data_IF_147789119277
#
_entry.id   IF_147789119277
#
_cell.length_a   1.000
_cell.length_b   1.000
_cell.length_c   1.000
_cell.angle_alpha   90.00
_cell.angle_beta   90.00
_cell.angle_gamma   90.00
#
_symmetry.space_group_name_H-M   'P 1'
#
loop_
_entity.id
_entity.type
_entity.pdbx_description
1 polymer ?
2 non-polymer ?
3 non-polymer ?
4 non-polymer ?
5 water ?
#
# COMPACT_ATOMS: atom_id res chain seq x y z
N UNK A 1 9.00 12.47 -6.50
CA UNK A 1 7.57 12.41 -6.04
C UNK A 1 6.70 11.86 -7.16
N UNK A 2 5.59 11.25 -6.77
CA UNK A 2 4.65 10.65 -7.70
C UNK A 2 3.29 11.30 -7.41
N UNK A 3 2.43 11.32 -8.41
CA UNK A 3 1.21 12.12 -8.38
C UNK A 3 0.05 11.37 -8.99
N UNK A 4 -1.16 11.61 -8.48
CA UNK A 4 -2.38 11.07 -9.08
C UNK A 4 -3.53 12.06 -8.89
N UNK A 5 -4.24 12.30 -9.96
CA UNK A 5 -5.41 13.17 -9.99
C UNK A 5 -6.68 12.38 -10.21
N UNK A 6 -7.63 12.55 -9.30
CA UNK A 6 -8.88 11.86 -9.44
C UNK A 6 -9.78 12.53 -10.50
N UNK A 7 -9.55 13.80 -10.74
CA UNK A 7 -10.29 14.53 -11.76
C UNK A 7 -9.86 14.03 -13.14
N UNK A 8 -10.80 13.38 -13.81
CA UNK A 8 -10.54 12.79 -15.12
C UNK A 8 -9.88 11.43 -15.05
N UNK A 9 -9.73 10.90 -13.84
CA UNK A 9 -9.07 9.61 -13.70
C UNK A 9 -9.83 8.51 -14.42
N UNK A 10 -9.05 7.60 -14.99
CA UNK A 10 -9.58 6.38 -15.58
C UNK A 10 -8.66 5.19 -15.33
N UNK A 11 -9.03 4.01 -15.83
CA UNK A 11 -8.13 2.90 -15.54
C UNK A 11 -6.69 3.08 -16.02
N UNK A 12 -6.52 3.73 -17.16
CA UNK A 12 -5.20 3.97 -17.71
C UNK A 12 -4.42 4.94 -16.83
N UNK A 13 -5.02 6.06 -16.43
CA UNK A 13 -4.25 7.03 -15.65
C UNK A 13 -3.90 6.48 -14.26
N UNK A 14 -4.83 5.71 -13.67
CA UNK A 14 -4.51 5.01 -12.42
C UNK A 14 -3.37 4.03 -12.64
N UNK A 15 -3.41 3.24 -13.72
CA UNK A 15 -2.31 2.30 -14.01
C UNK A 15 -0.97 3.03 -14.14
N UNK A 16 -1.00 4.22 -14.71
CA UNK A 16 0.24 5.00 -14.86
C UNK A 16 0.73 5.44 -13.50
N UNK A 17 -0.19 5.83 -12.60
CA UNK A 17 0.16 6.18 -11.22
C UNK A 17 0.84 5.00 -10.48
N UNK A 18 0.26 3.82 -10.57
CA UNK A 18 0.79 2.71 -9.84
C UNK A 18 2.13 2.34 -10.44
N UNK A 19 2.26 2.43 -11.76
CA UNK A 19 3.59 2.18 -12.38
C UNK A 19 4.65 3.16 -11.82
N UNK A 20 4.29 4.42 -11.76
CA UNK A 20 5.18 5.49 -11.21
C UNK A 20 5.57 5.20 -9.76
N UNK A 21 4.59 4.75 -8.96
CA UNK A 21 4.83 4.45 -7.56
C UNK A 21 5.87 3.32 -7.42
N UNK A 22 5.64 2.24 -8.16
CA UNK A 22 6.55 1.11 -8.17
C UNK A 22 7.95 1.58 -8.60
N UNK A 23 7.97 2.36 -9.66
CA UNK A 23 9.26 2.81 -10.28
C UNK A 23 10.08 3.72 -9.37
N UNK A 24 9.40 4.38 -8.42
CA UNK A 24 10.09 5.26 -7.47
C UNK A 24 10.83 4.52 -6.37
N UNK A 25 10.37 3.32 -6.05
CA UNK A 25 10.96 2.59 -4.98
C UNK A 25 12.30 2.07 -5.45
N UNK A 26 13.34 2.43 -4.73
CA UNK A 26 14.69 1.99 -5.14
C UNK A 26 14.93 0.51 -4.86
N UNK A 27 15.80 -0.10 -5.67
CA UNK A 27 16.23 -1.47 -5.50
C UNK A 27 17.55 -1.61 -6.24
N UNK A 28 18.38 -2.55 -5.79
CA UNK A 28 19.63 -2.88 -6.50
C UNK A 28 19.53 -4.23 -7.22
N UNK A 29 18.66 -5.10 -6.73
CA UNK A 29 18.59 -6.49 -7.14
C UNK A 29 17.14 -6.86 -7.45
N UNK A 30 16.97 -7.78 -8.40
CA UNK A 30 15.70 -8.46 -8.62
C UNK A 30 15.87 -9.91 -8.24
N UNK A 31 14.83 -10.47 -7.67
CA UNK A 31 14.79 -11.86 -7.29
C UNK A 31 13.67 -12.46 -8.10
N UNK A 32 14.01 -13.47 -8.90
CA UNK A 32 13.08 -14.02 -9.87
C UNK A 32 12.31 -12.95 -10.68
N UNK A 33 13.05 -11.94 -11.07
CA UNK A 33 12.62 -10.85 -11.93
C UNK A 33 11.71 -9.81 -11.24
N UNK A 34 11.68 -9.89 -9.93
CA UNK A 34 10.83 -9.00 -9.10
C UNK A 34 11.75 -8.15 -8.27
N UNK A 35 11.60 -6.81 -8.36
CA UNK A 35 12.38 -5.90 -7.57
C UNK A 35 12.38 -6.22 -6.08
N UNK A 36 13.57 -6.21 -5.51
CA UNK A 36 13.76 -6.49 -4.08
C UNK A 36 13.99 -5.20 -3.36
N UNK A 37 13.04 -4.84 -2.49
CA UNK A 37 13.19 -3.62 -1.77
C UNK A 37 14.39 -3.66 -0.85
N UNK A 38 14.92 -2.47 -0.59
CA UNK A 38 16.17 -2.34 0.13
C UNK A 38 15.98 -2.69 1.60
N UNK A 39 17.03 -3.21 2.24
CA UNK A 39 17.03 -3.46 3.69
C UNK A 39 16.79 -2.21 4.49
N UNK A 40 17.47 -1.14 4.11
CA UNK A 40 17.31 0.11 4.81
C UNK A 40 17.79 1.24 3.94
N UNK A 41 17.36 2.44 4.29
CA UNK A 41 17.75 3.68 3.64
C UNK A 41 17.80 4.70 4.78
N UNK A 42 18.89 5.45 4.91
CA UNK A 42 19.01 6.36 6.04
C UNK A 42 18.58 7.76 5.60
N UNK A 43 18.03 8.51 6.54
CA UNK A 43 17.72 9.91 6.30
C UNK A 43 16.44 10.10 5.52
N UNK A 44 16.34 11.24 4.85
CA UNK A 44 15.10 11.58 4.21
C UNK A 44 14.85 10.72 2.98
N UNK A 45 15.93 10.11 2.44
CA UNK A 45 15.81 9.25 1.27
C UNK A 45 14.94 8.02 1.50
N UNK A 46 14.68 7.73 2.76
CA UNK A 46 13.76 6.63 3.07
C UNK A 46 12.31 6.89 2.66
N UNK A 47 11.93 8.14 2.42
CA UNK A 47 10.50 8.43 2.27
C UNK A 47 10.22 8.93 0.90
N UNK A 48 9.21 8.32 0.30
CA UNK A 48 8.65 8.79 -0.95
C UNK A 48 7.40 9.64 -0.65
N UNK A 49 7.22 10.75 -1.37
CA UNK A 49 6.00 11.55 -1.27
C UNK A 49 5.08 11.37 -2.47
N UNK A 50 3.81 11.07 -2.17
CA UNK A 50 2.80 10.90 -3.17
C UNK A 50 1.86 12.07 -3.06
N UNK A 51 1.67 12.76 -4.16
CA UNK A 51 0.71 13.85 -4.15
C UNK A 51 -0.57 13.34 -4.73
N UNK A 52 -1.63 13.42 -3.94
CA UNK A 52 -2.94 12.97 -4.38
C UNK A 52 -3.92 14.11 -4.43
N UNK A 53 -4.68 14.19 -5.51
CA UNK A 53 -5.68 15.25 -5.70
C UNK A 53 -7.06 14.67 -5.86
N UNK A 54 -7.99 15.14 -5.03
CA UNK A 54 -9.37 14.71 -5.15
C UNK A 54 -9.99 15.32 -6.38
N UNK A 55 -11.23 14.99 -6.64
CA UNK A 55 -11.87 15.43 -7.87
C UNK A 55 -11.95 16.96 -7.96
N UNK A 56 -12.12 17.63 -6.83
CA UNK A 56 -12.16 19.10 -6.75
C UNK A 56 -10.80 19.75 -6.77
N UNK A 57 -9.74 18.95 -6.78
CA UNK A 57 -8.40 19.50 -6.93
C UNK A 57 -7.68 19.81 -5.63
N UNK A 58 -8.30 19.49 -4.51
CA UNK A 58 -7.64 19.58 -3.21
C UNK A 58 -6.65 18.46 -3.05
N UNK A 59 -5.62 18.70 -2.26
CA UNK A 59 -4.55 17.75 -2.23
C UNK A 59 -4.11 17.32 -0.84
N UNK A 60 -3.66 16.08 -0.77
CA UNK A 60 -2.85 15.65 0.34
C UNK A 60 -1.53 15.13 -0.17
N UNK A 61 -0.54 15.15 0.69
CA UNK A 61 0.72 14.54 0.34
C UNK A 61 0.96 13.40 1.31
N UNK A 62 1.25 12.21 0.77
CA UNK A 62 1.36 11.03 1.63
C UNK A 62 2.82 10.57 1.65
N UNK A 63 3.34 10.30 2.84
CA UNK A 63 4.75 9.82 3.01
C UNK A 63 4.78 8.33 3.09
N UNK A 64 5.61 7.72 2.27
CA UNK A 64 5.69 6.27 2.14
C UNK A 64 7.16 5.81 2.40
N UNK A 65 7.34 4.84 3.30
CA UNK A 65 8.63 4.23 3.60
C UNK A 65 8.99 3.33 2.41
N UNK A 66 10.11 3.61 1.75
CA UNK A 66 10.41 2.97 0.47
C UNK A 66 10.96 1.54 0.64
N UNK A 67 11.27 1.14 1.86
CA UNK A 67 11.73 -0.20 2.16
C UNK A 67 10.57 -1.18 2.33
N UNK A 68 9.39 -0.69 2.72
CA UNK A 68 8.27 -1.61 3.04
C UNK A 68 6.91 -1.19 2.44
N UNK A 69 6.89 -0.07 1.75
CA UNK A 69 5.68 0.53 1.13
C UNK A 69 4.64 0.86 2.22
N UNK A 70 5.09 1.11 3.43
CA UNK A 70 4.15 1.49 4.48
C UNK A 70 3.88 2.98 4.44
N UNK A 71 2.63 3.36 4.58
CA UNK A 71 2.29 4.79 4.74
C UNK A 71 2.65 5.23 6.15
N UNK A 72 3.42 6.31 6.25
CA UNK A 72 3.86 6.78 7.58
C UNK A 72 2.94 7.89 8.12
N UNK A 73 2.46 8.74 7.22
CA UNK A 73 1.65 9.91 7.55
C UNK A 73 1.38 10.69 6.32
N UNK A 74 0.74 11.86 6.47
CA UNK A 74 0.30 12.63 5.32
C UNK A 74 0.18 14.08 5.80
N UNK A 75 0.25 14.95 4.84
CA UNK A 75 0.04 16.39 5.02
C UNK A 75 -1.20 16.87 4.34
N UNK A 76 -2.00 17.61 5.09
CA UNK A 76 -3.24 18.13 4.55
C UNK A 76 -3.32 19.62 4.95
N UNK A 77 -3.24 20.50 3.95
CA UNK A 77 -3.03 21.96 4.13
C UNK A 77 -1.78 22.24 5.00
N UNK A 78 -1.92 22.71 6.22
CA UNK A 78 -0.78 23.06 7.04
C UNK A 78 -0.66 22.09 8.25
N UNK A 79 -1.39 20.96 8.21
CA UNK A 79 -1.30 20.03 9.31
C UNK A 79 -0.77 18.72 8.83
N UNK A 80 0.20 18.17 9.55
CA UNK A 80 0.66 16.81 9.30
C UNK A 80 0.00 15.82 10.27
N UNK A 81 -0.14 14.57 9.85
CA UNK A 81 -0.75 13.51 10.64
C UNK A 81 0.16 12.27 10.46
N UNK A 82 0.55 11.64 11.55
CA UNK A 82 1.41 10.46 11.54
C UNK A 82 0.79 9.37 12.39
N UNK A 83 0.98 8.12 11.98
CA UNK A 83 0.53 7.01 12.80
C UNK A 83 1.25 7.01 14.12
N UNK A 84 0.61 6.43 15.11
CA UNK A 84 1.16 6.31 16.44
C UNK A 84 2.02 5.05 16.50
N UNK A 85 3.22 5.15 15.93
CA UNK A 85 4.17 4.03 15.90
C UNK A 85 5.57 4.57 15.65
N UNK A 86 6.60 3.83 16.12
CA UNK A 86 7.94 4.42 16.10
C UNK A 86 8.49 4.75 14.71
N UNK A 87 8.19 3.94 13.72
CA UNK A 87 8.67 4.23 12.39
C UNK A 87 8.10 5.55 11.85
N UNK A 88 6.85 5.86 12.21
CA UNK A 88 6.20 7.11 11.80
C UNK A 88 6.73 8.30 12.55
N UNK A 89 7.00 8.13 13.83
CA UNK A 89 7.62 9.17 14.60
C UNK A 89 8.98 9.55 13.99
N UNK A 90 9.76 8.54 13.61
CA UNK A 90 11.04 8.78 12.96
C UNK A 90 10.83 9.51 11.67
N UNK A 91 9.85 9.08 10.86
CA UNK A 91 9.56 9.76 9.58
C UNK A 91 9.30 11.24 9.81
N UNK A 92 8.65 11.55 10.94
CA UNK A 92 8.19 12.92 11.19
C UNK A 92 9.40 13.84 11.44
N UNK A 93 10.57 13.24 11.66
CA UNK A 93 11.79 14.03 11.72
C UNK A 93 12.25 14.49 10.36
N UNK A 94 11.81 13.82 9.30
CA UNK A 94 12.28 14.09 7.95
C UNK A 94 11.29 14.70 6.96
N UNK A 95 9.97 14.48 7.13
CA UNK A 95 9.03 14.98 6.16
C UNK A 95 7.98 15.91 6.80
N UNK A 96 7.47 16.82 5.99
CA UNK A 96 6.43 17.76 6.39
C UNK A 96 6.85 18.63 7.58
N UNK A 97 8.14 18.92 7.67
CA UNK A 97 8.66 19.73 8.78
C UNK A 97 8.06 21.14 8.78
N UNK A 98 7.71 21.62 7.58
CA UNK A 98 7.07 22.90 7.38
C UNK A 98 5.63 22.97 7.88
N UNK A 99 4.97 21.85 8.23
CA UNK A 99 3.61 21.93 8.77
C UNK A 99 3.50 22.86 9.99
N UNK A 100 2.42 23.63 10.06
CA UNK A 100 2.15 24.45 11.23
C UNK A 100 1.90 23.61 12.50
N UNK A 101 1.25 22.46 12.37
CA UNK A 101 1.06 21.56 13.53
C UNK A 101 1.09 20.12 13.06
N UNK A 102 1.45 19.24 13.99
CA UNK A 102 1.57 17.82 13.77
C UNK A 102 0.65 17.09 14.72
N UNK A 103 -0.29 16.32 14.15
CA UNK A 103 -1.16 15.49 14.94
C UNK A 103 -0.72 14.02 14.83
N UNK A 104 -0.58 13.37 15.97
CA UNK A 104 -0.36 11.94 15.97
C UNK A 104 -1.72 11.28 16.02
N UNK A 105 -2.03 10.48 15.00
CA UNK A 105 -3.26 9.72 15.01
C UNK A 105 -3.34 8.80 16.22
N UNK A 106 -4.55 8.47 16.67
CA UNK A 106 -4.64 7.64 17.87
C UNK A 106 -4.68 6.13 17.54
N UNK A 107 -3.88 5.74 16.55
CA UNK A 107 -3.67 4.35 16.25
C UNK A 107 -2.42 4.24 15.40
N UNK A 108 -1.86 3.05 15.39
CA UNK A 108 -0.79 2.68 14.50
C UNK A 108 -1.42 2.32 13.16
N UNK A 109 -0.59 2.03 12.18
CA UNK A 109 -1.07 1.84 10.85
C UNK A 109 -1.36 0.41 10.48
N UNK A 110 -1.18 -0.52 11.38
CA UNK A 110 -1.54 -1.87 10.95
C UNK A 110 -3.02 -2.13 10.79
N UNK A 111 -3.31 -3.06 9.89
CA UNK A 111 -4.69 -3.33 9.52
C UNK A 111 -5.59 -3.62 10.70
N UNK A 112 -5.10 -4.40 11.64
CA UNK A 112 -5.89 -4.76 12.84
C UNK A 112 -6.34 -3.48 13.62
N UNK A 113 -5.39 -2.59 13.90
CA UNK A 113 -5.70 -1.36 14.67
C UNK A 113 -6.60 -0.41 13.89
N UNK A 114 -6.32 -0.26 12.61
CA UNK A 114 -7.18 0.58 11.77
C UNK A 114 -8.60 0.10 11.70
N UNK A 115 -8.78 -1.22 11.58
CA UNK A 115 -10.11 -1.79 11.53
C UNK A 115 -10.85 -1.56 12.83
N UNK A 116 -10.16 -1.73 13.95
CA UNK A 116 -10.76 -1.44 15.27
C UNK A 116 -11.22 0.04 15.33
N UNK A 117 -10.32 0.96 14.95
CA UNK A 117 -10.64 2.39 14.98
C UNK A 117 -11.80 2.73 14.06
N UNK A 118 -11.88 2.07 12.91
CA UNK A 118 -12.88 2.38 11.92
C UNK A 118 -14.24 1.79 12.28
N UNK A 119 -14.25 0.74 13.10
CA UNK A 119 -15.48 0.05 13.51
C UNK A 119 -15.89 -1.01 12.49
N UNK A 120 -14.98 -1.36 11.58
CA UNK A 120 -15.31 -2.30 10.52
C UNK A 120 -14.07 -2.94 9.89
N UNK A 121 -14.18 -4.21 9.52
CA UNK A 121 -13.12 -4.89 8.83
C UNK A 121 -13.02 -4.43 7.36
N UNK A 122 -11.85 -4.60 6.74
CA UNK A 122 -11.67 -4.25 5.31
C UNK A 122 -12.69 -4.93 4.43
N UNK A 123 -13.09 -6.16 4.78
CA UNK A 123 -14.06 -6.93 4.02
C UNK A 123 -15.33 -6.15 3.71
N UNK A 124 -15.69 -5.23 4.60
CA UNK A 124 -16.91 -4.46 4.47
C UNK A 124 -16.75 -3.01 4.00
N UNK A 125 -15.52 -2.59 3.63
CA UNK A 125 -15.29 -1.21 3.19
C UNK A 125 -15.07 -1.23 1.68
N UNK A 126 -15.97 -0.65 0.91
CA UNK A 126 -15.78 -0.56 -0.53
C UNK A 126 -14.50 0.23 -0.88
N UNK A 127 -13.84 -0.26 -1.92
CA UNK A 127 -12.65 0.36 -2.50
C UNK A 127 -12.88 0.57 -3.99
N UNK A 128 -12.03 1.40 -4.58
CA UNK A 128 -12.17 1.86 -5.92
C UNK A 128 -11.70 3.31 -6.02
N UNK A 129 -11.82 3.87 -7.23
CA UNK A 129 -11.38 5.23 -7.46
C UNK A 129 -12.34 6.24 -6.81
N UNK A 130 -13.66 6.00 -6.85
CA UNK A 130 -14.53 6.88 -6.06
C UNK A 130 -14.22 6.86 -4.57
N UNK A 131 -13.94 5.66 -4.03
CA UNK A 131 -13.62 5.56 -2.63
C UNK A 131 -12.31 6.28 -2.29
N UNK A 132 -11.35 6.22 -3.19
CA UNK A 132 -10.08 6.93 -3.00
C UNK A 132 -10.32 8.44 -3.01
N UNK A 133 -11.12 8.93 -3.94
CA UNK A 133 -11.49 10.37 -3.92
C UNK A 133 -12.12 10.78 -2.63
N UNK A 134 -13.03 9.94 -2.13
CA UNK A 134 -13.65 10.18 -0.81
C UNK A 134 -12.65 10.16 0.35
N UNK A 135 -11.69 9.24 0.28
CA UNK A 135 -10.70 9.08 1.35
C UNK A 135 -9.85 10.35 1.43
N UNK A 136 -9.45 10.87 0.26
CA UNK A 136 -8.62 12.07 0.20
C UNK A 136 -9.42 13.21 0.84
N UNK A 137 -10.69 13.32 0.47
CA UNK A 137 -11.58 14.35 1.06
C UNK A 137 -11.71 14.24 2.58
N UNK A 138 -11.87 13.02 3.07
CA UNK A 138 -11.95 12.78 4.50
C UNK A 138 -10.70 13.22 5.19
N UNK A 139 -9.55 12.91 4.61
CA UNK A 139 -8.31 13.15 5.30
C UNK A 139 -7.93 14.64 5.35
N UNK A 140 -8.61 15.44 4.53
CA UNK A 140 -8.41 16.89 4.56
C UNK A 140 -8.82 17.53 5.88
N UNK A 141 -9.81 16.93 6.56
CA UNK A 141 -10.39 17.49 7.77
C UNK A 141 -10.52 16.45 8.86
N UNK A 142 -9.68 16.64 9.85
CA UNK A 142 -9.45 15.69 10.91
C UNK A 142 -10.70 15.15 11.57
N UNK A 143 -10.90 13.85 11.44
CA UNK A 143 -11.85 13.07 12.21
C UNK A 143 -11.16 11.70 12.34
N UNK A 144 -10.80 11.25 13.55
CA UNK A 144 -9.90 10.07 13.63
C UNK A 144 -10.63 8.80 13.27
N UNK A 145 -11.92 8.75 13.60
CA UNK A 145 -12.72 7.55 13.23
C UNK A 145 -12.92 7.48 11.75
N UNK A 146 -13.28 8.58 11.11
CA UNK A 146 -13.50 8.58 9.66
C UNK A 146 -12.16 8.33 8.96
N UNK A 147 -11.10 8.93 9.51
CA UNK A 147 -9.77 8.80 8.87
C UNK A 147 -9.30 7.33 8.86
N UNK A 148 -9.58 6.57 9.91
CA UNK A 148 -9.19 5.15 9.91
C UNK A 148 -9.73 4.45 8.66
N UNK A 149 -11.00 4.66 8.34
CA UNK A 149 -11.61 4.01 7.18
C UNK A 149 -10.95 4.53 5.89
N UNK A 150 -10.73 5.84 5.85
CA UNK A 150 -10.10 6.47 4.71
C UNK A 150 -8.72 5.88 4.53
N UNK A 151 -7.99 5.66 5.61
CA UNK A 151 -6.64 5.17 5.50
C UNK A 151 -6.60 3.69 5.03
N UNK A 152 -7.60 2.90 5.44
CA UNK A 152 -7.73 1.52 4.90
C UNK A 152 -7.96 1.58 3.41
N UNK A 153 -8.76 2.56 2.94
CA UNK A 153 -8.97 2.72 1.47
C UNK A 153 -7.65 3.14 0.79
N UNK A 154 -7.03 4.16 1.37
CA UNK A 154 -5.81 4.72 0.77
C UNK A 154 -4.69 3.68 0.68
N UNK A 155 -4.47 2.94 1.75
CA UNK A 155 -3.39 1.91 1.77
C UNK A 155 -3.63 0.85 0.69
N UNK A 156 -4.88 0.39 0.54
CA UNK A 156 -5.17 -0.66 -0.44
C UNK A 156 -5.08 -0.16 -1.85
N UNK A 157 -5.48 1.09 -2.10
CA UNK A 157 -5.53 1.61 -3.45
C UNK A 157 -4.18 2.20 -3.92
N UNK A 158 -3.19 2.24 -3.05
CA UNK A 158 -1.84 2.73 -3.39
C UNK A 158 -0.85 1.60 -3.13
N UNK A 159 -0.43 1.43 -1.90
CA UNK A 159 0.55 0.40 -1.53
C UNK A 159 0.21 -1.00 -2.00
N UNK A 160 -1.02 -1.47 -1.76
CA UNK A 160 -1.30 -2.87 -2.08
C UNK A 160 -1.38 -3.07 -3.60
N UNK A 161 -1.92 -2.08 -4.32
CA UNK A 161 -1.95 -2.12 -5.78
C UNK A 161 -0.52 -2.08 -6.34
N UNK A 162 0.34 -1.31 -5.69
CA UNK A 162 1.79 -1.29 -6.13
C UNK A 162 2.39 -2.69 -5.92
N UNK A 163 2.08 -3.33 -4.82
CA UNK A 163 2.63 -4.68 -4.51
C UNK A 163 2.13 -5.81 -5.42
N UNK A 164 0.89 -5.77 -5.88
CA UNK A 164 0.26 -6.85 -6.58
C UNK A 164 -0.51 -6.36 -7.77
N UNK A 165 -0.17 -6.85 -8.95
CA UNK A 165 -0.90 -6.51 -10.15
C UNK A 165 -2.38 -6.86 -10.07
N UNK A 166 -2.70 -7.95 -9.39
CA UNK A 166 -4.08 -8.37 -9.27
C UNK A 166 -4.90 -7.24 -8.55
N UNK A 167 -4.31 -6.68 -7.51
CA UNK A 167 -4.97 -5.61 -6.75
C UNK A 167 -5.10 -4.34 -7.57
N UNK A 168 -4.04 -3.94 -8.27
CA UNK A 168 -4.17 -2.89 -9.26
C UNK A 168 -5.34 -3.08 -10.22
N UNK A 169 -5.45 -4.28 -10.80
CA UNK A 169 -6.54 -4.59 -11.72
C UNK A 169 -7.92 -4.52 -11.04
N UNK A 170 -7.99 -4.97 -9.80
CA UNK A 170 -9.24 -4.90 -9.05
C UNK A 170 -9.69 -3.43 -8.91
N UNK A 171 -8.74 -2.54 -8.67
CA UNK A 171 -9.09 -1.11 -8.51
C UNK A 171 -9.45 -0.54 -9.86
N UNK A 172 -8.77 -0.96 -10.90
CA UNK A 172 -9.14 -0.50 -12.23
C UNK A 172 -10.58 -0.89 -12.61
N UNK A 173 -10.98 -2.07 -12.17
CA UNK A 173 -12.34 -2.56 -12.39
C UNK A 173 -13.37 -1.69 -11.63
N UNK A 174 -12.88 -1.02 -10.59
CA UNK A 174 -13.68 -0.19 -9.73
C UNK A 174 -13.36 1.29 -10.00
N UNK A 175 -13.12 1.65 -11.26
CA UNK A 175 -12.81 3.03 -11.59
C UNK A 175 -13.99 3.96 -11.37
N UNK A 176 -15.20 3.46 -11.60
CA UNK A 176 -16.42 4.32 -11.57
C UNK A 176 -17.51 3.79 -10.64
N UNK A 177 -17.19 2.73 -9.89
CA UNK A 177 -18.11 2.05 -8.95
C UNK A 177 -17.28 1.33 -7.91
N UNK A 178 -17.44 1.71 -6.64
CA UNK A 178 -16.78 1.02 -5.58
C UNK A 178 -17.33 -0.36 -5.29
N UNK A 179 -16.46 -1.22 -4.80
CA UNK A 179 -16.92 -2.54 -4.35
C UNK A 179 -15.95 -3.05 -3.31
N UNK A 180 -16.48 -3.74 -2.32
CA UNK A 180 -15.65 -4.34 -1.26
C UNK A 180 -14.57 -5.21 -1.96
N UNK A 181 -13.40 -5.32 -1.36
CA UNK A 181 -12.31 -6.12 -1.93
C UNK A 181 -12.70 -7.60 -2.06
N UNK A 182 -12.28 -8.24 -3.16
CA UNK A 182 -12.43 -9.70 -3.28
C UNK A 182 -11.67 -10.39 -2.12
N UNK A 183 -12.11 -11.60 -1.78
CA UNK A 183 -11.43 -12.39 -0.75
C UNK A 183 -9.93 -12.64 -1.10
N UNK A 184 -9.68 -12.85 -2.37
CA UNK A 184 -8.33 -13.07 -2.88
C UNK A 184 -7.49 -11.81 -2.64
N UNK A 185 -8.10 -10.65 -2.88
CA UNK A 185 -7.42 -9.38 -2.57
C UNK A 185 -6.96 -9.36 -1.10
N UNK A 186 -7.86 -9.66 -0.16
CA UNK A 186 -7.52 -9.67 1.24
C UNK A 186 -6.38 -10.67 1.53
N UNK A 187 -6.51 -11.84 0.91
CA UNK A 187 -5.53 -12.90 1.12
C UNK A 187 -4.10 -12.45 0.70
N UNK A 188 -4.02 -11.82 -0.44
CA UNK A 188 -2.74 -11.30 -0.98
C UNK A 188 -2.16 -10.26 -0.07
N UNK A 189 -3.00 -9.32 0.38
CA UNK A 189 -2.51 -8.32 1.32
C UNK A 189 -1.90 -8.96 2.54
N UNK A 190 -2.62 -9.91 3.10
CA UNK A 190 -2.21 -10.57 4.29
C UNK A 190 -0.93 -11.44 4.08
N UNK A 191 -0.64 -11.80 2.84
CA UNK A 191 0.45 -12.72 2.51
C UNK A 191 1.70 -12.10 1.95
N UNK A 192 1.73 -10.76 1.87
CA UNK A 192 2.83 -10.11 1.15
C UNK A 192 4.14 -10.40 1.82
N UNK A 193 4.16 -10.31 3.14
CA UNK A 193 5.40 -10.56 3.86
C UNK A 193 5.87 -12.03 3.71
N UNK A 194 4.93 -12.96 3.89
CA UNK A 194 5.16 -14.39 3.72
C UNK A 194 5.66 -14.73 2.32
N UNK A 195 4.95 -14.27 1.29
CA UNK A 195 5.42 -14.49 -0.09
C UNK A 195 6.80 -13.92 -0.36
N UNK A 196 7.02 -12.68 0.08
CA UNK A 196 8.30 -12.01 -0.14
C UNK A 196 9.43 -12.88 0.44
N UNK A 197 9.20 -13.41 1.63
CA UNK A 197 10.18 -14.24 2.32
C UNK A 197 10.42 -15.54 1.54
N UNK A 198 9.36 -16.24 1.20
CA UNK A 198 9.51 -17.52 0.52
C UNK A 198 10.15 -17.43 -0.88
N UNK A 199 9.87 -16.36 -1.61
CA UNK A 199 10.48 -16.11 -2.90
C UNK A 199 11.99 -15.87 -2.77
N UNK A 200 12.39 -15.13 -1.74
CA UNK A 200 13.79 -14.98 -1.43
C UNK A 200 14.40 -16.31 -0.99
N UNK A 201 13.70 -17.09 -0.17
CA UNK A 201 14.29 -18.38 0.28
C UNK A 201 14.42 -19.36 -0.87
N UNK A 202 13.54 -19.24 -1.85
CA UNK A 202 13.56 -20.13 -2.99
C UNK A 202 14.84 -20.02 -3.81
N UNK A 203 15.52 -18.86 -3.77
CA UNK A 203 16.85 -18.79 -4.33
C UNK A 203 17.74 -19.56 -3.34
N UNK A 204 18.42 -20.58 -3.82
CA UNK A 204 19.12 -21.49 -2.92
C UNK A 204 18.32 -22.76 -2.64
N UNK A 205 17.12 -22.83 -3.18
CA UNK A 205 16.29 -23.99 -2.97
C UNK A 205 15.59 -24.39 -4.27
N UNK A 206 16.20 -24.06 -5.40
CA UNK A 206 15.74 -24.50 -6.72
C UNK A 206 14.35 -23.95 -7.03
N UNK A 207 14.03 -22.81 -6.46
CA UNK A 207 12.74 -22.17 -6.75
C UNK A 207 11.59 -22.72 -5.93
N UNK A 208 11.89 -23.60 -4.97
CA UNK A 208 10.89 -24.22 -4.12
C UNK A 208 10.83 -23.46 -2.80
N UNK A 209 9.62 -23.17 -2.34
CA UNK A 209 9.43 -22.47 -1.06
C UNK A 209 9.82 -23.44 0.09
N UNK A 210 10.50 -22.89 1.08
CA UNK A 210 10.74 -23.60 2.32
C UNK A 210 9.42 -23.97 3.03
N UNK A 211 8.44 -23.07 2.98
CA UNK A 211 7.16 -23.23 3.63
C UNK A 211 6.08 -22.74 2.68
N UNK A 212 5.07 -23.56 2.40
CA UNK A 212 4.07 -23.09 1.44
C UNK A 212 3.30 -21.87 1.95
N UNK A 213 2.83 -21.06 1.03
CA UNK A 213 2.02 -19.91 1.38
C UNK A 213 0.62 -20.23 0.94
N UNK A 214 -0.33 -20.15 1.88
CA UNK A 214 -1.72 -20.42 1.55
C UNK A 214 -2.46 -19.14 1.15
N UNK A 215 -3.05 -19.15 -0.05
CA UNK A 215 -3.88 -18.04 -0.56
C UNK A 215 -5.31 -18.48 -0.88
N UNK A 216 -6.17 -17.48 -1.12
CA UNK A 216 -7.52 -17.69 -1.67
C UNK A 216 -7.55 -17.23 -3.12
N UNK A 217 -8.13 -18.04 -4.01
CA UNK A 217 -8.23 -17.61 -5.41
C UNK A 217 -9.48 -16.77 -5.62
N UNK A 218 -9.52 -16.03 -6.72
CA UNK A 218 -10.55 -15.02 -6.96
C UNK A 218 -11.97 -15.59 -6.91
N UNK A 219 -12.08 -16.86 -7.29
CA UNK A 219 -13.34 -17.59 -7.23
C UNK A 219 -13.80 -17.90 -5.80
N UNK A 220 -12.86 -18.13 -4.89
CA UNK A 220 -13.19 -18.38 -3.48
C UNK A 220 -12.47 -19.54 -2.83
N UNK A 221 -11.72 -20.32 -3.61
CA UNK A 221 -11.10 -21.55 -3.10
C UNK A 221 -9.65 -21.35 -2.65
N UNK A 222 -9.30 -21.95 -1.50
CA UNK A 222 -7.96 -21.91 -0.92
C UNK A 222 -6.95 -22.71 -1.76
N UNK A 223 -5.78 -22.11 -1.98
CA UNK A 223 -4.70 -22.72 -2.75
C UNK A 223 -3.38 -22.64 -2.01
N UNK A 224 -2.48 -23.56 -2.32
CA UNK A 224 -1.18 -23.53 -1.74
C UNK A 224 -0.21 -23.14 -2.80
N UNK A 225 0.65 -22.19 -2.48
CA UNK A 225 1.70 -21.78 -3.36
C UNK A 225 2.97 -22.41 -2.83
N UNK A 226 3.60 -23.25 -3.62
CA UNK A 226 4.77 -24.02 -3.16
C UNK A 226 6.09 -23.71 -3.83
N UNK A 227 6.06 -23.03 -4.96
CA UNK A 227 7.28 -22.76 -5.70
C UNK A 227 7.16 -21.54 -6.60
N UNK A 228 8.21 -21.11 -7.25
CA UNK A 228 8.19 -19.87 -8.02
C UNK A 228 7.50 -19.90 -9.38
N UNK A 229 7.04 -21.05 -9.81
CA UNK A 229 6.33 -21.13 -11.08
C UNK A 229 4.88 -20.73 -10.94
N UNK A 230 4.42 -20.52 -9.72
CA UNK A 230 3.03 -20.15 -9.50
C UNK A 230 2.73 -18.76 -10.16
N UNK A 231 1.54 -18.60 -10.72
CA UNK A 231 1.13 -17.31 -11.29
C UNK A 231 1.31 -16.14 -10.31
N UNK A 232 1.13 -16.39 -9.02
CA UNK A 232 1.29 -15.34 -8.02
C UNK A 232 2.69 -14.76 -8.14
N UNK A 233 3.69 -15.63 -8.41
CA UNK A 233 5.06 -15.18 -8.48
C UNK A 233 5.45 -14.67 -9.86
N UNK A 234 4.98 -15.35 -10.90
CA UNK A 234 5.38 -14.98 -12.26
C UNK A 234 4.66 -13.77 -12.77
N UNK A 235 3.45 -13.53 -12.29
CA UNK A 235 2.52 -12.58 -12.97
C UNK A 235 1.61 -11.81 -12.03
N UNK A 236 2.04 -11.58 -10.81
CA UNK A 236 1.18 -10.84 -9.87
C UNK A 236 2.02 -9.96 -8.97
N UNK A 237 2.81 -10.56 -8.09
CA UNK A 237 3.60 -9.81 -7.12
C UNK A 237 4.61 -8.91 -7.86
N UNK A 238 4.73 -7.65 -7.46
CA UNK A 238 5.61 -6.69 -8.17
C UNK A 238 6.77 -6.14 -7.36
N UNK A 239 6.77 -6.37 -6.04
CA UNK A 239 7.74 -5.81 -5.10
C UNK A 239 7.93 -6.82 -3.97
N UNK A 240 9.18 -7.06 -3.59
CA UNK A 240 9.46 -7.95 -2.46
C UNK A 240 9.99 -7.23 -1.25
N UNK A 241 9.34 -7.47 -0.11
CA UNK A 241 9.81 -7.03 1.17
C UNK A 241 11.09 -7.77 1.47
N UNK A 242 12.15 -7.03 1.77
CA UNK A 242 13.44 -7.65 2.08
C UNK A 242 13.34 -8.55 3.33
N UNK A 243 13.90 -9.77 3.28
CA UNK A 243 13.88 -10.64 4.47
C UNK A 243 14.56 -10.01 5.66
N UNK A 244 15.43 -9.06 5.45
CA UNK A 244 16.03 -8.37 6.59
C UNK A 244 14.97 -7.62 7.44
N UNK A 245 13.83 -7.30 6.82
CA UNK A 245 12.72 -6.61 7.48
C UNK A 245 11.53 -7.54 7.81
N UNK A 246 11.76 -8.86 7.81
CA UNK A 246 10.71 -9.84 8.10
C UNK A 246 11.05 -10.62 9.38
X LIG B 1 5.35 -26.01 -8.43
X LIG B 1 4.92 -27.40 -7.95
X LIG B 1 3.93 -28.02 -8.92
X LIG B 1 2.79 -27.05 -9.23
X LIG B 1 3.33 -25.69 -9.62
X LIG B 1 2.20 -24.70 -9.87
X LIG B 1 6.69 -28.45 -6.66
X LIG B 1 7.89 -29.35 -6.69
X LIG B 1 6.09 -28.25 -7.83
X LIG B 1 3.39 -29.21 -8.33
X LIG B 1 1.99 -27.58 -10.29
X LIG B 1 4.19 -25.19 -8.59
X LIG B 1 1.30 -24.72 -8.75
X LIG B 1 6.29 -27.93 -5.63
X LIG C 1 2.67 -5.06 10.76
X LIG C 1 2.82 -6.52 11.07
X LIG C 1 3.91 -4.42 10.20
X LIG C 1 2.01 -4.27 11.86
X LIG C 1 1.58 -5.04 9.57
X LIG C 1 0.43 -5.88 9.69
X LIG C 1 -0.52 -5.55 8.56
X LIG C 1 -0.78 -4.13 8.57
X LIG C 1 0.19 -5.90 7.23
X LIG C 1 -0.70 -6.31 6.20
X LIG C 1 0.79 -4.57 6.85
X LIG C 1 1.25 -4.51 5.47
X LIG C 1 -0.44 -3.73 7.23
X LIG C 1 -0.16 -2.36 6.71
X LIG C 1 -0.57 -2.35 5.43
X LIG C 1 -0.33 -1.17 4.88
X LIG C 1 0.23 -0.40 5.79
X LIG C 1 0.68 0.99 5.72
X LIG C 1 0.58 1.66 4.69
X LIG C 1 1.18 1.53 6.77
X LIG C 1 1.35 0.88 7.91
X LIG C 1 1.95 1.70 8.85
X LIG C 1 0.96 -0.45 8.10
X LIG C 1 0.39 -1.16 7.06
X LIG D 1 -12.36 9.64 -10.09
X LIG D 1 -12.98 10.87 -9.96
X LIG D 1 -12.85 8.82 -11.28
X LIG D 1 -12.88 9.57 -12.58
X LIG D 1 -14.12 8.11 -10.76
X LIG D 1 -14.87 8.74 -9.69
#
# INVERSE_FOLDING_TARGET
DVSFRLSGADPSSYGMFIKDLRNALPHTEKVYNIPLLLPSVSGAGRYLLMHLFNYDGNTITVAVDVTNVYIMGYLALTTSYFFNEPAADLASQYVFRSARRKITLPYSGNYERLQIAAGKPREKIPIGLPALDTAISTLLHYDSTAAAGALLVLIQTTAEAARFKYIEQQIQERAYRDEVPSSATISLENSWSGLSKQIQLAQGNNGVFRTPTVLVDSKGNRVQITNVTSNVVTSNIQLLLNTKNI
NAG C1 C2 C3 C4 C5 C6 C7 C8 N2 O3 O4 O5 O6 O7
5GP P O1P O2P O3P O5' C5' C4' O4' C3' O3' C2' O2' C1' N9 C8 N7 C5 C6 O6 N1 C2 N2 N3 C4
GOL C1 O1 C2 O2 C3 O3
#
